data_IF_615292976484
#
_entry.id   IF_615292976484
#
_cell.length_a   1.000
_cell.length_b   1.000
_cell.length_c   1.000
_cell.angle_alpha   90.00
_cell.angle_beta   90.00
_cell.angle_gamma   90.00
#
_symmetry.space_group_name_H-M   'P 1'
#
loop_
_entity.id
_entity.type
_entity.pdbx_description
1 polymer ?
#
# COMPACT_ATOMS: atom_id res chain seq x y z
N UNK A 1 23.14 22.69 -9.74
CA UNK A 1 22.45 23.16 -9.00
C UNK A 1 21.23 22.99 -9.52
N UNK A 2 20.62 22.98 -10.87
CA UNK A 2 19.24 22.58 -11.35
C UNK A 2 18.47 21.30 -10.80
N UNK A 3 19.46 20.49 -11.24
CA UNK A 3 19.14 18.88 -11.43
C UNK A 3 18.92 18.92 -9.70
N UNK A 4 20.26 18.83 -8.76
CA UNK A 4 19.78 18.43 -7.11
C UNK A 4 18.34 19.58 -6.49
N UNK A 5 18.11 20.72 -7.45
CA UNK A 5 16.82 21.66 -7.14
C UNK A 5 15.93 20.97 -7.61
N UNK A 6 15.41 20.09 -8.52
CA UNK A 6 14.69 19.14 -9.32
C UNK A 6 14.60 18.01 -8.40
N UNK A 7 15.42 17.45 -7.77
CA UNK A 7 15.56 15.94 -7.34
C UNK A 7 14.72 16.60 -5.82
N UNK A 8 15.24 17.20 -5.23
CA UNK A 8 14.65 17.91 -4.27
C UNK A 8 13.05 18.43 -4.54
N UNK A 9 12.28 18.85 -5.32
CA UNK A 9 11.13 19.25 -5.36
C UNK A 9 10.30 17.79 -6.04
N UNK A 10 11.09 17.27 -6.28
CA UNK A 10 10.51 15.54 -6.29
C UNK A 10 9.80 15.06 -5.46
N UNK A 11 10.76 14.98 -4.52
CA UNK A 11 11.03 14.34 -3.14
C UNK A 11 9.70 15.11 -2.25
N UNK A 12 9.91 16.30 -2.75
CA UNK A 12 8.54 16.92 -1.71
C UNK A 12 7.19 16.70 -2.41
N UNK A 13 7.36 16.71 -3.74
CA UNK A 13 5.87 16.41 -4.36
C UNK A 13 5.47 14.89 -4.14
N UNK A 14 6.43 13.95 -3.87
CA UNK A 14 5.98 12.47 -3.84
C UNK A 14 5.44 12.45 -2.14
N UNK A 15 6.32 13.29 -1.25
CA UNK A 15 5.97 12.86 0.18
C UNK A 15 4.54 13.72 0.37
N UNK A 16 4.53 14.99 -0.36
CA UNK A 16 2.78 15.18 -0.09
C UNK A 16 2.03 14.70 -0.70
N UNK A 17 2.11 13.76 -2.03
CA UNK A 17 1.23 13.18 -2.58
C UNK A 17 0.79 11.80 -1.32
N UNK A 18 2.21 11.13 -1.01
CA UNK A 18 1.34 10.11 0.01
C UNK A 18 1.19 10.58 1.18
N UNK A 19 1.00 11.81 1.99
CA UNK A 19 0.56 12.33 2.63
C UNK A 19 -0.88 12.87 2.70
N UNK A 20 -1.49 13.28 1.23
CA UNK A 20 -2.53 13.45 0.82
C UNK A 20 -3.31 11.90 0.94
N UNK A 21 -2.86 11.17 0.10
CA UNK A 21 -3.24 9.65 0.23
C UNK A 21 -3.41 8.81 1.33
N UNK A 22 -2.58 8.80 2.41
CA UNK A 22 -2.70 8.71 3.96
C UNK A 22 -4.17 9.58 4.77
N UNK A 23 -4.33 10.54 4.37
CA UNK A 23 -4.91 11.69 5.31
C UNK A 23 -6.59 10.71 4.04
N UNK A 24 -6.44 10.87 3.10
CA UNK A 24 -7.87 10.31 2.47
C UNK A 24 -7.84 8.80 2.63
N UNK A 25 -7.58 7.97 2.63
CA UNK A 25 -7.81 6.30 3.01
C UNK A 25 -8.06 6.54 5.09
N UNK A 26 -7.57 7.56 5.92
CA UNK A 26 -7.68 7.41 7.28
C UNK A 26 -8.58 8.11 7.38
N UNK A 27 -9.79 9.30 6.55
CA UNK A 27 -10.79 9.58 6.75
C UNK A 27 -11.78 8.43 5.94
N UNK A 28 -11.85 7.90 4.99
CA UNK A 28 -12.39 6.48 4.23
C UNK A 28 -12.97 5.80 5.91
N UNK A 29 -11.79 5.19 5.97
CA UNK A 29 -11.61 3.88 7.31
C UNK A 29 -12.43 4.72 8.31
N UNK A 30 -12.42 5.87 8.96
CA UNK A 30 -13.33 6.68 9.82
C UNK A 30 -14.69 6.67 9.19
N UNK A 31 -15.07 6.72 8.29
CA UNK A 31 -16.62 6.44 7.75
C UNK A 31 -16.84 4.92 7.58
N UNK A 32 -16.09 4.14 7.25
CA UNK A 32 -16.42 2.63 7.12
C UNK A 32 -16.81 2.10 8.59
N UNK A 33 -17.18 0.67 9.00
CA UNK A 33 -17.79 0.06 9.73
C UNK A 33 -17.23 -1.45 9.73
N UNK A 34 -15.80 -2.05 10.28
CA UNK A 34 -15.18 -2.85 9.86
C UNK A 34 -16.01 -4.31 10.73
N UNK A 35 -16.74 -5.07 10.23
CA UNK A 35 -17.74 -5.65 11.39
C UNK A 35 -16.63 -7.15 12.05
N UNK A 36 -15.96 -7.39 11.57
CA UNK A 36 -14.50 -8.34 11.74
C UNK A 36 -13.21 -8.35 10.49
N UNK A 37 -12.37 -9.18 11.16
CA UNK A 37 -10.95 -9.29 10.63
C UNK A 37 -11.41 -11.43 10.09
N UNK A 38 -11.04 -11.49 8.69
CA UNK A 38 -10.69 -12.71 8.63
C UNK A 38 -10.05 -13.40 9.19
N UNK A 39 -9.71 -14.58 10.12
CA UNK A 39 -8.72 -14.66 11.33
C UNK A 39 -7.20 -15.34 10.45
N UNK A 40 -7.39 -16.13 9.60
CA UNK A 40 -6.60 -16.52 8.19
C UNK A 40 -6.17 -15.29 7.66
N UNK A 41 -6.54 -14.16 7.02
CA UNK A 41 -6.47 -12.96 6.38
C UNK A 41 -5.59 -12.42 7.42
N UNK A 42 -5.55 -12.10 8.68
CA UNK A 42 -5.65 -11.20 9.41
C UNK A 42 -3.91 -11.92 9.70
N UNK A 43 -3.66 -12.71 9.83
CA UNK A 43 -2.20 -13.77 10.39
C UNK A 43 -1.64 -13.76 9.47
N UNK A 44 -1.68 -13.62 8.08
CA UNK A 44 -0.90 -13.79 7.05
C UNK A 44 -0.36 -12.62 6.89
N UNK A 45 -1.61 -11.85 7.10
CA UNK A 45 -1.03 -10.40 6.81
C UNK A 45 -0.11 -9.71 7.78
N UNK A 46 -0.26 -10.17 8.90
CA UNK A 46 0.65 -9.81 10.76
C UNK A 46 2.35 -10.49 9.99
N UNK A 47 2.17 -11.68 9.51
CA UNK A 47 3.01 -12.29 9.37
C UNK A 47 4.18 -11.46 8.37
N UNK A 48 3.53 -10.89 7.02
CA UNK A 48 4.10 -10.07 5.87
C UNK A 48 4.37 -9.03 6.13
N UNK A 49 3.46 -8.14 7.33
CA UNK A 49 4.08 -6.82 7.67
C UNK A 49 5.56 -6.88 8.78
N UNK A 50 4.92 -8.08 9.53
CA UNK A 50 6.10 -8.30 10.42
C UNK A 50 7.73 -8.66 9.77
N UNK A 51 7.63 -9.41 8.84
CA UNK A 51 8.67 -9.96 7.81
C UNK A 51 9.36 -8.25 7.41
N UNK A 52 8.20 -7.44 6.72
CA UNK A 52 8.90 -6.80 6.26
C UNK A 52 9.52 -5.30 6.81
N UNK A 53 8.60 -4.90 8.06
CA UNK A 53 9.58 -4.55 9.12
C UNK A 53 10.71 -4.54 9.78
N UNK A 54 10.77 -5.89 9.90
CA UNK A 54 11.90 -6.44 10.73
C UNK A 54 13.16 -5.52 10.48
N UNK A 55 13.36 -6.07 9.02
CA UNK A 55 15.02 -5.73 8.40
C UNK A 55 15.03 -4.33 8.79
N UNK A 56 14.09 -3.16 8.98
CA UNK A 56 14.42 -1.81 9.32
C UNK A 56 14.49 -1.58 10.75
N UNK A 57 13.47 -2.48 11.75
CA UNK A 57 13.67 -2.40 12.76
C UNK A 57 15.21 -2.97 13.58
N UNK A 58 15.47 -4.05 13.32
CA UNK A 58 16.88 -4.47 13.37
C UNK A 58 17.93 -3.81 12.60
N UNK A 59 18.18 -3.22 11.62
CA UNK A 59 18.81 -2.40 11.09
C UNK A 59 19.13 -0.75 12.47
N UNK A 60 18.11 -0.62 13.25
CA UNK A 60 17.95 0.01 14.32
C UNK A 60 18.37 0.08 15.57
N UNK A 61 18.45 -1.55 15.59
CA UNK A 61 18.87 -1.99 17.16
C UNK A 61 17.62 -2.14 17.93
N UNK A 62 16.26 -2.08 17.71
CA UNK A 62 14.76 -1.81 18.03
C UNK A 62 13.93 -3.32 17.59
N UNK A 63 13.08 -3.08 18.70
CA UNK A 63 11.90 -4.27 18.29
C UNK A 63 10.95 -3.61 17.48
N UNK A 64 10.34 -4.53 16.59
CA UNK A 64 9.46 -4.94 15.62
C UNK A 64 8.26 -3.59 15.68
N UNK A 65 7.48 -3.37 17.55
CA UNK A 65 6.70 -2.54 17.76
C UNK A 65 7.19 -1.32 18.35
N UNK A 66 8.37 -1.52 18.79
CA UNK A 66 8.80 0.16 19.31
C UNK A 66 9.52 1.21 17.44
N UNK A 67 10.05 -0.16 16.74
CA UNK A 67 9.95 0.84 15.64
C UNK A 67 8.59 0.91 15.18
N UNK A 68 7.39 1.20 14.80
CA UNK A 68 6.06 1.05 14.78
C UNK A 68 5.58 2.22 15.80
N UNK A 69 5.34 2.69 17.14
CA UNK A 69 5.63 3.34 17.74
C UNK A 69 6.53 4.59 17.40
N UNK A 70 7.90 4.36 17.08
CA UNK A 70 8.58 5.75 16.88
C UNK A 70 8.60 6.11 15.31
N UNK A 71 7.59 5.47 14.26
CA UNK A 71 7.38 5.84 13.36
C UNK A 71 6.09 5.95 12.89
N UNK A 72 4.78 5.51 13.28
CA UNK A 72 3.88 5.67 12.90
C UNK A 72 2.80 5.93 14.07
N UNK A 73 3.74 5.94 14.98
CA UNK A 73 2.67 6.34 16.40
C UNK A 73 1.61 5.80 16.93
N UNK A 74 1.85 4.47 16.63
CA UNK A 74 0.60 3.00 17.33
C UNK A 74 1.78 2.29 17.13
N UNK A 75 1.18 0.89 17.90
CA UNK A 75 1.55 -0.54 18.02
C UNK A 75 1.70 -1.07 16.72
N UNK A 76 2.76 -2.17 16.79
CA UNK A 76 2.52 -3.07 15.28
C UNK A 76 1.16 -3.82 15.46
N UNK A 77 0.40 -4.06 16.30
CA UNK A 77 -1.08 -4.68 16.23
C UNK A 77 -2.08 -3.77 15.56
N UNK A 78 -1.79 -2.49 15.86
CA UNK A 78 -2.96 -1.61 15.25
C UNK A 78 -2.36 -1.21 14.39
N UNK A 79 -1.03 -1.10 13.75
CA UNK A 79 -0.83 -0.44 12.48
C UNK A 79 -1.12 -1.65 11.25
N UNK A 80 -1.26 -2.78 12.02
CA UNK A 80 -1.41 -4.26 10.84
C UNK A 80 -3.32 -4.02 10.85
N UNK A 81 -3.50 -4.13 12.08
CA UNK A 81 -5.51 -3.59 11.95
C UNK A 81 -5.89 -2.12 10.92
N UNK A 82 -5.13 -1.33 10.87
CA UNK A 82 -5.29 -0.04 10.18
C UNK A 82 -5.02 -0.80 8.58
N UNK A 83 -3.65 -1.41 8.66
CA UNK A 83 -3.43 -1.47 6.70
C UNK A 83 -4.52 -2.69 6.34
N UNK A 84 -4.92 -3.48 7.05
CA UNK A 84 -5.76 -4.39 6.79
C UNK A 84 -7.10 -3.79 6.28
N UNK A 85 -7.36 -3.18 7.31
CA UNK A 85 -9.30 -2.23 7.18
C UNK A 85 -8.94 -1.31 5.67
N UNK A 86 -8.23 -0.61 5.62
CA UNK A 86 -7.69 -0.13 4.26
C UNK A 86 -7.60 -0.90 3.44
N UNK A 87 -7.25 -2.40 2.94
CA UNK A 87 -7.18 -2.92 1.80
C UNK A 87 -8.38 -3.51 1.85
N UNK A 88 -8.82 -4.20 2.63
CA UNK A 88 -10.24 -5.01 2.59
C UNK A 88 -11.59 -3.61 2.50
N UNK A 89 -11.49 -2.08 2.71
CA UNK A 89 -12.40 -0.85 2.22
C UNK A 89 -12.00 -1.08 0.65
N UNK A 90 -10.62 -1.03 0.31
CA UNK A 90 -10.26 -1.02 -1.22
C UNK A 90 -10.98 -1.44 -1.51
N UNK A 91 -10.07 -3.38 -1.27
CA UNK A 91 -11.15 -4.34 -2.13
C UNK A 91 -12.87 -4.31 -2.26
N UNK A 92 -13.53 -3.81 -1.20
CA UNK A 92 -14.76 -3.47 -1.20
C UNK A 92 -15.59 -2.48 -2.18
N UNK A 93 -14.72 -1.40 -2.32
CA UNK A 93 -14.77 -0.68 -3.47
C UNK A 93 -14.49 -1.10 -4.73
N UNK A 94 -13.34 -1.85 -4.94
CA UNK A 94 -13.34 -2.50 -6.08
C UNK A 94 -14.37 -3.39 -6.62
N UNK A 95 -14.81 -4.75 -5.47
CA UNK A 95 -15.79 -4.88 -6.15
C UNK A 95 -17.24 -4.34 -6.13
N UNK A 96 -17.71 -2.99 -5.85
CA UNK A 96 -18.73 -2.41 -5.91
C UNK A 96 -18.68 -1.71 -7.75
N UNK A 97 -17.64 -1.11 -7.66
CA UNK A 97 -17.32 -0.93 -9.26
C UNK A 97 -16.52 -1.52 -10.40
N UNK A 98 -16.64 -3.10 -10.15
CA UNK A 98 -16.35 -4.19 -11.08
C UNK A 98 -15.07 -3.95 -11.43
N UNK A 99 -13.92 -3.58 -10.81
CA UNK A 99 -12.76 -3.33 -11.29
C UNK A 99 -12.05 -4.45 -11.30
N UNK A 100 -11.65 -4.87 -12.49
CA UNK A 100 -10.84 -6.13 -13.22
C UNK A 100 -9.74 -6.16 -13.62
N UNK A 101 -8.59 -6.73 -13.63
CA UNK A 101 -7.83 -6.93 -14.54
C UNK A 101 -7.88 -7.83 -15.63
N UNK A 102 -7.73 -7.13 -16.86
CA UNK A 102 -7.98 -8.75 -18.27
C UNK A 102 -6.56 -8.75 -18.22
N UNK A 103 -5.95 -10.37 -18.89
CA UNK A 103 -5.10 -10.47 -19.36
C UNK A 103 -4.08 -9.81 -20.42
N UNK A 104 -4.68 -8.69 -20.81
CA UNK A 104 -3.97 -8.05 -22.02
C UNK A 104 -3.56 -6.44 -20.89
N UNK A 105 -4.53 -6.13 -20.05
CA UNK A 105 -4.39 -4.87 -18.87
C UNK A 105 -2.71 -5.38 -18.10
N UNK A 106 -3.14 -6.40 -17.48
CA UNK A 106 -1.89 -7.11 -16.97
C UNK A 106 -0.69 -6.73 -17.61
N UNK A 107 -0.47 -7.55 -18.92
CA UNK A 107 0.94 -7.70 -19.47
C UNK A 107 1.13 -6.20 -19.78
N UNK A 108 0.34 -4.83 -19.88
CA UNK A 108 0.73 -3.88 -20.38
C UNK A 108 0.86 -3.37 -19.24
N UNK A 109 0.46 -3.21 -17.77
CA UNK A 109 0.67 -2.65 -16.89
C UNK A 109 1.69 -2.91 -16.14
N UNK A 110 1.96 -4.23 -16.24
CA UNK A 110 2.78 -5.26 -15.46
C UNK A 110 4.59 -4.58 -15.37
N UNK A 111 5.33 -3.68 -16.53
CA UNK A 111 6.46 -3.27 -16.60
C UNK A 111 6.41 -1.96 -15.63
N UNK A 112 5.56 -1.27 -15.99
CA UNK A 112 5.45 -0.06 -15.06
C UNK A 112 5.25 -0.30 -13.35
N UNK A 113 4.09 -0.99 -13.18
CA UNK A 113 3.64 -1.52 -11.95
C UNK A 113 5.17 -2.38 -11.50
N UNK A 114 5.78 -3.21 -11.61
CA UNK A 114 6.96 -3.43 -11.15
C UNK A 114 7.76 -2.64 -10.99
N UNK A 115 8.56 -1.54 -12.00
CA UNK A 115 9.13 -0.52 -11.58
C UNK A 115 9.38 0.14 -10.82
N UNK A 116 8.21 0.70 -10.25
CA UNK A 116 7.20 1.79 -9.27
C UNK A 116 7.31 0.69 -8.09
N UNK A 117 7.81 -0.35 -8.09
CA UNK A 117 8.00 -1.14 -6.87
C UNK A 117 9.40 -1.30 -6.47
N UNK A 118 10.42 -0.59 -7.23
CA UNK A 118 11.98 -0.49 -7.16
C UNK A 118 12.56 -2.46 -8.01
N UNK A 119 11.75 -2.84 -8.97
CA UNK A 119 11.64 -3.65 -9.56
C UNK A 119 12.51 -3.63 -11.07
N UNK A 120 13.68 -3.57 -11.61
CA UNK A 120 14.04 -2.82 -12.91
C UNK A 120 13.40 -4.25 -14.45
N UNK A 121 13.58 -5.84 -13.61
CA UNK A 121 12.51 -6.59 -14.24
C UNK A 121 11.88 -7.10 -13.59
N UNK A 122 10.32 -7.06 -14.59
CA UNK A 122 9.17 -7.64 -14.20
C UNK A 122 9.24 -9.28 -14.21
N UNK A 123 9.94 -9.92 -14.62
CA UNK A 123 10.04 -11.71 -14.36
C UNK A 123 10.74 -12.11 -13.19
N UNK A 124 11.36 -11.18 -12.45
CA UNK A 124 11.62 -11.10 -11.09
C UNK A 124 10.95 -11.24 -10.06
N UNK A 125 10.08 -10.01 -10.82
CA UNK A 125 8.94 -9.45 -9.62
C UNK A 125 8.00 -10.43 -10.04
N UNK A 126 7.43 -10.81 -10.78
CA UNK A 126 6.36 -12.17 -10.75
C UNK A 126 6.76 -13.30 -10.29
N UNK A 127 8.22 -13.92 -10.47
CA UNK A 127 8.66 -14.92 -9.98
C UNK A 127 8.30 -14.81 -8.31
N UNK A 128 8.97 -13.67 -7.32
CA UNK A 128 8.95 -13.50 -6.17
C UNK A 128 7.60 -13.65 -5.68
N UNK A 129 6.46 -12.68 -5.94
CA UNK A 129 5.28 -12.44 -5.65
C UNK A 129 4.05 -13.40 -6.50
N UNK A 130 3.96 -14.05 -7.50
CA UNK A 130 3.00 -14.70 -8.18
C UNK A 130 2.00 -13.23 -8.74
N UNK A 131 1.47 -14.25 -10.06
CA UNK A 131 0.46 -13.25 -10.70
C UNK A 131 -0.65 -12.66 -10.26
N UNK A 132 -1.05 -13.64 -9.42
CA UNK A 132 -2.46 -13.57 -8.63
C UNK A 132 -2.16 -12.30 -7.16
N UNK A 133 -1.13 -12.56 -6.77
CA UNK A 133 -0.93 -11.53 -5.94
C UNK A 133 -0.36 -10.25 -6.49
N UNK A 134 -0.33 -9.95 -7.79
CA UNK A 134 0.42 -8.75 -8.55
C UNK A 134 -1.20 -8.53 -9.10
N UNK A 135 -1.80 -9.24 -9.69
CA UNK A 135 -3.40 -8.57 -9.93
C UNK A 135 -3.96 -8.00 -8.62
N UNK A 136 -4.07 -8.82 -7.97
CA UNK A 136 -5.02 -7.88 -6.46
C UNK A 136 -4.49 -6.85 -6.21
N UNK A 137 -3.09 -6.87 -6.40
CA UNK A 137 -2.38 -5.52 -5.99
C UNK A 137 -2.89 -4.22 -7.06
N UNK A 138 -2.60 -4.60 -8.40
CA UNK A 138 -3.07 -3.78 -9.48
C UNK A 138 -5.09 -3.41 -9.03
N UNK A 139 -5.57 -4.19 -8.36
CA UNK A 139 -7.33 -3.69 -7.91
C UNK A 139 -7.01 -2.90 -7.23
N UNK A 140 -6.37 -3.19 -6.33
CA UNK A 140 -7.06 -2.19 -5.34
C UNK A 140 -5.98 -1.27 -5.43
N UNK A 141 -4.96 -1.13 -6.32
CA UNK A 141 -4.28 0.32 -6.74
C UNK A 141 -5.40 1.19 -7.37
N UNK A 142 -5.83 0.50 -8.69
CA UNK A 142 -7.27 1.20 -9.00
C UNK A 142 -8.27 1.63 -8.40
N UNK A 143 -8.51 0.97 -7.19
CA UNK A 143 -9.88 1.30 -6.84
C UNK A 143 -9.10 2.42 -5.73
N UNK A 144 -7.95 2.69 -5.22
CA UNK A 144 -7.51 3.54 -4.39
C UNK A 144 -7.71 5.19 -5.13
N UNK A 145 -6.88 4.59 -6.97
CA UNK A 145 -6.43 5.78 -7.71
C UNK A 145 -8.45 6.67 -7.80
N UNK A 146 -9.13 5.83 -8.28
CA UNK A 146 -10.69 6.18 -7.81
C UNK A 146 -11.35 7.11 -6.37
N UNK A 147 -10.52 6.53 -5.51
CA UNK A 147 -10.76 7.81 -4.08
C UNK A 147 -10.06 8.88 -4.09
N UNK A 148 -9.20 8.62 -4.50
CA UNK A 148 -8.26 10.21 -4.44
C UNK A 148 -8.70 10.72 -6.00
N UNK A 149 -8.96 10.23 -7.14
CA UNK A 149 -10.01 11.11 -7.93
C UNK A 149 -11.16 11.64 -7.29
N UNK A 150 -11.77 10.72 -6.65
CA UNK A 150 -13.04 11.75 -6.30
C UNK A 150 -12.87 12.18 -4.77
N UNK A 151 -11.54 12.48 -4.52
CA UNK A 151 -11.75 13.12 -3.00
C UNK A 151 -11.53 14.82 -3.20
N UNK A 152 -12.14 15.53 -2.44
CA UNK A 152 -12.78 16.50 -2.09
C UNK A 152 -11.80 17.00 -1.17
N UNK A 153 -10.58 17.77 -1.59
CA UNK A 153 -9.64 18.56 -0.33
C UNK A 153 -10.37 19.98 -0.44
N UNK A 154 -10.71 20.23 1.16
CA UNK A 154 -11.10 21.41 1.77
C UNK A 154 -10.17 22.12 2.74
#
# INVERSE_FOLDING_TARGET
RESIKNEIQDTIDEKVTEAKKQAVLTKLQERCTIKGYPEDYLATKTSDYEQSIKFYSMMQGITVDEYCQKTFNMSFDDYVKKAVAQEMILQAIADKENISIKDYDYKGELPQFAKDRGYSDKDSFVEKYGKDKIVKNMIIQKAQDIVMDNAVYK
#
